data_IF_116617297694
#
_entry.id   IF_116617297694
#
_cell.length_a   1.000
_cell.length_b   1.000
_cell.length_c   1.000
_cell.angle_alpha   90.00
_cell.angle_beta   90.00
_cell.angle_gamma   90.00
#
_symmetry.space_group_name_H-M   'P 1'
#
loop_
_entity.id
_entity.type
_entity.pdbx_description
1 polymer ?
#
# COMPACT_ATOMS: atom_id res chain seq x y z
N UNK A 1 14.84 -2.46 35.16
CA UNK A 1 15.04 -3.67 35.10
C UNK A 1 15.59 -4.33 33.63
N UNK A 2 16.68 -4.37 33.76
CA UNK A 2 17.28 -4.29 32.44
C UNK A 2 17.95 -5.75 32.49
N UNK A 3 17.01 -6.94 31.47
CA UNK A 3 17.83 -8.34 31.58
C UNK A 3 18.30 -8.05 30.03
N UNK A 4 20.05 -8.10 29.68
CA UNK A 4 20.89 -8.41 29.45
C UNK A 4 20.91 -10.23 28.96
N UNK A 5 20.96 -10.23 27.55
CA UNK A 5 21.21 -11.71 26.99
C UNK A 5 22.82 -11.38 26.38
N UNK A 6 23.69 -12.47 26.66
CA UNK A 6 24.87 -12.68 26.67
C UNK A 6 25.48 -13.51 25.53
N UNK A 7 26.14 -13.19 24.18
CA UNK A 7 26.72 -13.94 23.42
C UNK A 7 28.00 -15.18 24.26
N UNK A 8 27.30 -16.50 23.82
CA UNK A 8 28.67 -17.36 23.82
C UNK A 8 29.38 -17.94 22.42
N UNK A 9 30.17 -17.82 22.38
CA UNK A 9 31.02 -18.33 21.21
C UNK A 9 31.25 -19.75 21.45
N UNK A 10 31.89 -20.31 20.26
CA UNK A 10 33.51 -21.40 20.40
C UNK A 10 33.32 -22.81 20.50
N UNK A 11 33.19 -23.94 19.60
CA UNK A 11 34.69 -24.24 19.38
C UNK A 11 34.31 -25.16 18.31
N UNK A 12 35.41 -25.48 17.61
CA UNK A 12 35.83 -26.02 16.57
C UNK A 12 36.50 -27.28 16.82
N UNK A 13 35.85 -28.52 16.05
CA UNK A 13 37.28 -29.05 15.38
C UNK A 13 37.36 -30.37 14.34
N UNK A 14 37.35 -30.16 13.05
CA UNK A 14 38.08 -30.80 12.42
C UNK A 14 37.74 -32.37 11.54
N UNK A 15 37.57 -32.34 10.63
CA UNK A 15 38.10 -33.37 9.36
C UNK A 15 38.24 -34.63 9.68
N UNK A 16 37.53 -35.55 8.86
CA UNK A 16 38.39 -36.48 8.12
C UNK A 16 37.67 -37.01 7.00
N UNK A 17 38.91 -37.04 5.58
CA UNK A 17 38.80 -37.05 5.03
C UNK A 17 38.41 -39.27 4.30
N UNK A 18 37.92 -39.22 3.31
CA UNK A 18 38.05 -40.55 2.80
C UNK A 18 37.67 -40.31 1.24
N UNK A 19 38.46 -40.26 0.09
CA UNK A 19 38.14 -39.95 -1.24
C UNK A 19 37.43 -41.81 -1.74
N UNK A 20 36.80 -41.57 -2.40
CA UNK A 20 36.25 -42.88 -2.89
C UNK A 20 35.92 -42.27 -4.87
N UNK A 21 36.65 -42.93 -5.61
CA UNK A 21 37.03 -43.44 -6.65
C UNK A 21 35.89 -42.62 -7.90
N UNK A 22 35.75 -41.71 -9.41
CA UNK A 22 35.09 -41.38 -10.19
C UNK A 22 35.43 -42.03 -11.54
N UNK A 23 34.47 -42.77 -11.62
CA UNK A 23 34.50 -43.41 -13.00
C UNK A 23 33.53 -42.49 -14.01
N UNK A 24 33.59 -42.28 -15.07
CA UNK A 24 33.07 -41.43 -15.92
C UNK A 24 31.38 -42.32 -16.53
N UNK A 25 30.38 -41.57 -16.44
CA UNK A 25 29.32 -42.41 -17.11
C UNK A 25 28.97 -41.31 -17.79
N UNK A 26 28.49 -41.63 -19.42
CA UNK A 26 28.24 -40.91 -20.39
C UNK A 26 27.47 -40.32 -20.60
N UNK A 27 27.26 -39.06 -20.98
CA UNK A 27 26.22 -38.09 -20.54
C UNK A 27 24.73 -38.43 -21.29
N UNK A 28 23.52 -38.22 -20.87
CA UNK A 28 22.29 -38.49 -21.38
C UNK A 28 22.23 -37.28 -22.66
N UNK A 29 21.82 -37.64 -23.36
CA UNK A 29 21.23 -36.85 -24.76
C UNK A 29 20.81 -35.39 -23.96
N UNK A 30 21.10 -34.13 -24.33
CA UNK A 30 20.41 -33.07 -23.91
C UNK A 30 18.70 -32.86 -24.86
N UNK A 31 17.75 -32.25 -23.98
CA UNK A 31 17.15 -32.08 -24.68
C UNK A 31 17.07 -31.07 -25.87
N UNK A 32 15.95 -30.93 -27.08
CA UNK A 32 16.53 -30.04 -28.25
C UNK A 32 16.17 -28.33 -27.89
N UNK A 33 17.23 -27.40 -27.81
CA UNK A 33 17.44 -26.06 -27.39
C UNK A 33 15.50 -25.26 -28.10
N UNK A 34 14.99 -25.31 -26.96
CA UNK A 34 13.89 -24.58 -27.11
C UNK A 34 14.08 -22.98 -27.61
N UNK A 35 13.77 -22.71 -28.51
CA UNK A 35 13.91 -21.63 -29.39
C UNK A 35 13.97 -20.30 -28.82
N UNK A 36 14.55 -19.31 -28.49
CA UNK A 36 13.63 -18.46 -27.46
C UNK A 36 12.52 -17.90 -28.51
N UNK A 37 11.80 -17.58 -27.67
CA UNK A 37 10.29 -16.93 -27.86
C UNK A 37 10.53 -15.61 -27.92
N UNK A 38 10.65 -15.13 -29.36
CA UNK A 38 10.62 -13.77 -29.56
C UNK A 38 9.38 -13.47 -29.75
N UNK A 39 8.81 -13.20 -28.61
CA UNK A 39 7.62 -12.37 -28.10
C UNK A 39 8.35 -10.55 -28.32
N UNK A 40 7.91 -10.31 -29.55
CA UNK A 40 7.64 -8.49 -30.28
C UNK A 40 6.57 -8.20 -29.43
N UNK A 41 6.44 -8.08 -28.04
CA UNK A 41 5.49 -6.96 -28.17
C UNK A 41 5.83 -5.32 -27.24
N UNK A 42 6.78 -4.50 -28.28
CA UNK A 42 6.04 -3.35 -28.11
C UNK A 42 4.90 -2.63 -27.63
N UNK A 43 4.12 -3.15 -26.57
CA UNK A 43 3.11 -2.15 -25.82
C UNK A 43 3.73 -0.71 -26.18
N UNK A 44 3.83 -0.20 -27.00
CA UNK A 44 3.39 1.31 -26.75
C UNK A 44 1.85 1.07 -26.72
N UNK A 45 1.90 1.50 -25.42
CA UNK A 45 0.65 1.46 -25.02
C UNK A 45 0.36 3.62 -24.82
N UNK A 46 -0.86 3.61 -25.88
CA UNK A 46 -0.74 5.08 -25.95
C UNK A 46 -1.28 5.22 -24.87
N UNK A 47 -0.55 6.48 -24.20
CA UNK A 47 -1.21 6.76 -22.68
C UNK A 47 -1.90 7.94 -23.18
N UNK A 48 -3.21 7.35 -23.37
CA UNK A 48 -4.35 8.48 -23.34
C UNK A 48 -4.26 9.08 -21.94
N UNK A 49 -4.04 10.05 -22.20
CA UNK A 49 -3.64 11.32 -21.29
C UNK A 49 -5.27 11.65 -21.14
N UNK A 50 -5.85 11.21 -20.15
CA UNK A 50 -7.30 10.98 -19.70
C UNK A 50 -7.41 11.21 -18.87
N UNK A 51 -7.25 12.82 -17.56
CA UNK A 51 -7.34 12.44 -16.24
C UNK A 51 -8.33 11.81 -16.06
N UNK A 52 -8.21 11.10 -15.00
CA UNK A 52 -9.60 10.13 -14.45
C UNK A 52 -10.40 10.71 -13.49
N UNK A 53 -11.71 10.41 -13.26
CA UNK A 53 -12.26 11.55 -12.06
C UNK A 53 -13.50 10.63 -11.98
N UNK A 54 -13.47 10.22 -10.62
CA UNK A 54 -14.37 9.10 -9.84
C UNK A 54 -14.53 8.96 -8.35
N UNK A 55 -15.03 8.41 -7.41
CA UNK A 55 -14.63 7.84 -6.25
C UNK A 55 -13.54 6.96 -6.13
N UNK A 56 -13.50 6.65 -4.80
CA UNK A 56 -13.06 5.52 -3.93
C UNK A 56 -13.48 4.44 -3.23
N UNK A 57 -13.87 3.32 -3.61
CA UNK A 57 -14.90 2.80 -2.88
C UNK A 57 -13.64 1.70 -2.17
N UNK A 58 -14.53 1.25 -0.80
CA UNK A 58 -13.96 0.59 -0.13
C UNK A 58 -14.37 -0.87 -0.11
N UNK A 59 -13.67 -1.91 -0.68
CA UNK A 59 -14.17 -3.35 -0.96
C UNK A 59 -13.95 -4.43 0.40
N UNK A 60 -14.15 -4.95 0.81
CA UNK A 60 -13.95 -6.09 2.04
C UNK A 60 -14.59 -5.86 3.16
N UNK A 61 -15.47 -4.94 3.50
CA UNK A 61 -16.54 -4.62 3.85
C UNK A 61 -17.31 -5.51 4.39
N UNK A 62 -18.10 -6.00 5.45
CA UNK A 62 -18.79 -7.04 5.46
C UNK A 62 -20.51 -6.40 6.00
N UNK A 63 -20.61 -5.39 5.06
CA UNK A 63 -21.66 -4.90 4.88
C UNK A 63 -22.36 -4.59 2.99
N UNK A 64 -23.60 -4.93 3.33
CA UNK A 64 -24.44 -5.37 2.17
C UNK A 64 -24.35 -3.93 1.18
N UNK A 65 -24.18 -2.80 2.22
CA UNK A 65 -24.03 -1.18 0.84
C UNK A 65 -22.49 -0.89 0.96
N UNK A 66 -22.58 -0.34 -1.00
CA UNK A 66 -21.11 0.03 -1.43
C UNK A 66 -20.89 0.91 -0.64
N UNK A 67 -19.71 0.90 0.63
CA UNK A 67 -19.18 1.99 0.84
C UNK A 67 -17.98 2.76 0.15
N UNK A 68 -17.67 4.29 0.30
CA UNK A 68 -17.09 5.04 -0.47
C UNK A 68 -16.08 6.01 0.74
N UNK A 69 -14.80 6.34 0.27
CA UNK A 69 -13.97 7.11 1.07
C UNK A 69 -14.96 8.39 1.53
N UNK A 70 -14.57 9.37 3.30
CA UNK A 70 -15.28 10.50 3.05
C UNK A 70 -14.54 11.23 3.38
N UNK A 71 -14.42 12.69 3.26
CA UNK A 71 -13.60 13.58 3.91
C UNK A 71 -14.72 13.98 5.13
N UNK A 72 -13.94 13.69 6.09
CA UNK A 72 -15.50 14.18 7.24
C UNK A 72 -14.63 16.10 7.33
N UNK A 73 -16.12 16.75 7.70
CA UNK A 73 -16.21 18.02 7.69
C UNK A 73 -15.54 18.37 8.74
N UNK A 74 -14.65 17.68 9.63
CA UNK A 74 -14.02 18.40 10.89
C UNK A 74 -12.88 18.69 10.63
N UNK A 75 -12.37 19.73 12.19
CA UNK A 75 -11.23 20.11 11.71
C UNK A 75 -10.46 19.47 11.67
N UNK A 76 -10.15 17.99 11.55
CA UNK A 76 -9.48 17.00 11.93
C UNK A 76 -8.76 16.73 9.88
N UNK A 77 -9.80 17.00 9.04
CA UNK A 77 -9.58 16.75 7.70
C UNK A 77 -9.52 14.93 7.58
N UNK A 78 -9.66 14.14 8.54
CA UNK A 78 -9.62 12.81 8.69
C UNK A 78 -10.36 12.17 7.68
N UNK A 79 -10.22 11.91 6.64
CA UNK A 79 -11.38 10.57 6.33
C UNK A 79 -11.44 9.50 6.91
N UNK A 80 -12.87 8.68 6.85
CA UNK A 80 -14.06 7.68 7.01
C UNK A 80 -14.56 7.16 6.05
N UNK A 81 -15.46 6.07 6.01
CA UNK A 81 -16.22 5.69 4.60
C UNK A 81 -17.87 6.64 4.84
N UNK A 82 -18.31 6.64 3.90
CA UNK A 82 -19.55 7.15 3.98
C UNK A 82 -20.57 5.76 2.75
N UNK A 83 -22.04 5.82 3.10
CA UNK A 83 -22.65 4.91 2.34
C UNK A 83 -23.66 5.86 1.26
N UNK A 84 -23.71 7.22 1.64
CA UNK A 84 -24.06 8.35 1.44
C UNK A 84 -23.79 8.52 -0.33
N UNK A 85 -24.34 9.08 -0.95
CA UNK A 85 -23.97 9.35 -2.29
C UNK A 85 -23.58 10.93 -2.21
N UNK A 86 -24.02 12.23 -1.37
CA UNK A 86 -23.49 13.21 -1.45
C UNK A 86 -22.11 13.55 -0.67
N UNK A 87 -21.74 12.52 0.32
CA UNK A 87 -20.67 12.74 1.11
C UNK A 87 -19.20 12.16 0.31
N UNK A 88 -19.33 10.98 -0.94
CA UNK A 88 -18.42 10.43 -1.20
C UNK A 88 -17.19 11.26 -1.82
N UNK A 89 -16.30 11.31 -1.51
CA UNK A 89 -14.86 12.02 -2.09
C UNK A 89 -14.87 11.92 -3.20
N UNK A 90 -15.03 12.59 -4.17
CA UNK A 90 -14.99 13.15 -5.59
C UNK A 90 -13.62 13.40 -5.70
N UNK A 91 -12.80 12.51 -6.60
CA UNK A 91 -11.25 12.49 -6.44
C UNK A 91 -11.05 12.65 -8.00
N UNK A 92 -9.76 13.14 -8.83
CA UNK A 92 -9.19 13.46 -9.79
C UNK A 92 -8.01 12.33 -9.54
N UNK A 93 -7.74 11.68 -10.83
CA UNK A 93 -6.47 10.75 -11.17
C UNK A 93 -5.58 11.74 -12.23
N UNK A 94 -4.21 11.87 -11.32
CA UNK A 94 -3.56 12.72 -12.30
C UNK A 94 -2.80 11.61 -13.49
N UNK A 95 -2.90 11.84 -14.40
CA UNK A 95 -2.61 10.93 -15.82
C UNK A 95 -0.73 11.32 -15.22
N UNK A 96 0.34 10.20 -15.54
CA UNK A 96 1.21 9.86 -16.05
C UNK A 96 2.29 8.86 -15.82
N UNK A 97 3.85 8.55 -15.97
CA UNK A 97 3.91 7.43 -15.27
C UNK A 97 3.63 6.92 -13.73
N UNK A 98 3.29 6.25 -13.62
CA UNK A 98 3.07 6.07 -11.95
C UNK A 98 4.32 6.17 -11.04
N UNK A 99 4.54 6.73 -9.63
CA UNK A 99 3.45 6.72 -8.67
C UNK A 99 2.22 8.25 -9.24
N UNK A 100 1.34 7.79 -8.99
CA UNK A 100 -0.01 9.07 -9.53
C UNK A 100 -0.09 9.54 -7.90
N UNK A 101 -0.31 10.78 -8.74
CA UNK A 101 -1.46 12.00 -7.81
C UNK A 101 -2.84 11.93 -7.54
N UNK A 102 -3.28 11.63 -6.41
CA UNK A 102 -4.64 11.69 -6.40
C UNK A 102 -5.38 13.15 -5.97
N UNK A 103 -5.77 14.18 -6.65
CA UNK A 103 -6.71 15.00 -6.44
C UNK A 103 -8.10 15.09 -5.92
N UNK A 104 -8.55 15.71 -5.03
CA UNK A 104 -9.55 15.76 -4.09
C UNK A 104 -10.27 16.75 -4.51
N UNK A 105 -11.80 16.58 -5.17
CA UNK A 105 -12.21 17.84 -5.88
C UNK A 105 -13.56 18.74 -5.47
N UNK A 106 -14.39 17.53 -4.60
CA UNK A 106 -15.24 18.15 -3.70
C UNK A 106 -15.17 18.53 -2.52
N UNK A 107 -13.97 19.53 -1.98
CA UNK A 107 -13.57 20.26 -0.62
C UNK A 107 -13.27 21.91 -1.39
N UNK A 108 -13.54 22.95 -0.62
CA UNK A 108 -12.84 23.73 -1.02
C UNK A 108 -11.15 24.02 -0.85
N UNK A 109 -10.92 24.85 -2.40
CA UNK A 109 -9.66 24.72 -2.55
C UNK A 109 -8.98 23.50 -3.38
N UNK A 110 -8.40 23.08 -4.14
CA UNK A 110 -7.95 21.67 -4.86
C UNK A 110 -6.87 21.10 -3.02
N UNK A 111 -7.09 19.89 -3.16
CA UNK A 111 -6.39 18.99 -2.02
C UNK A 111 -5.87 18.16 -2.74
N UNK A 112 -4.96 17.52 -1.98
CA UNK A 112 -4.33 15.98 -2.56
C UNK A 112 -5.16 14.84 -1.48
N UNK A 113 -4.70 13.37 -2.15
CA UNK A 113 -4.99 12.83 -0.91
C UNK A 113 -3.53 11.97 -0.83
N UNK A 114 -3.41 11.81 0.69
CA UNK A 114 -1.34 11.27 0.79
C UNK A 114 -2.27 10.17 1.69
N UNK A 115 -0.82 9.61 2.31
CA UNK A 115 -0.79 8.91 3.89
C UNK A 115 0.13 9.96 4.82
N UNK A 116 -0.41 9.45 5.66
CA UNK A 116 0.89 10.07 7.14
C UNK A 116 0.93 8.79 7.99
N UNK A 117 2.09 8.83 8.77
CA UNK A 117 2.52 8.34 9.12
C UNK A 117 2.52 8.32 10.58
N UNK A 118 2.58 7.31 11.32
CA UNK A 118 2.29 7.37 12.99
C UNK A 118 3.87 7.31 13.67
N UNK A 119 4.37 8.27 13.86
CA UNK A 119 5.74 9.22 14.78
C UNK A 119 7.15 8.21 14.28
N UNK A 120 7.47 7.05 13.84
CA UNK A 120 8.58 6.38 13.15
C UNK A 120 8.72 5.87 11.77
N UNK A 121 9.82 6.16 10.94
CA UNK A 121 9.48 6.27 9.08
C UNK A 121 9.64 4.11 9.44
N UNK A 122 10.47 3.66 9.93
CA UNK A 122 10.60 2.68 9.31
C UNK A 122 9.56 1.66 8.76
N UNK A 123 8.73 1.21 7.91
CA UNK A 123 7.94 0.25 7.81
C UNK A 123 8.59 -1.31 7.05
N UNK A 124 8.98 -1.87 8.15
CA UNK A 124 9.37 -3.13 7.64
C UNK A 124 8.62 -4.11 7.92
N UNK A 125 8.27 -5.35 6.75
CA UNK A 125 7.43 -6.58 6.88
C UNK A 125 7.35 -7.04 8.10
N UNK A 126 6.27 -7.55 8.64
CA UNK A 126 5.85 -8.07 10.29
C UNK A 126 5.99 -6.54 11.08
N UNK A 127 5.84 -5.34 10.95
CA UNK A 127 5.75 -4.21 11.61
C UNK A 127 4.47 -4.26 11.85
N UNK A 128 3.76 -3.54 12.65
CA UNK A 128 2.23 -3.25 12.95
C UNK A 128 2.01 -1.86 12.88
N UNK A 129 2.89 -1.13 12.33
CA UNK A 129 2.98 0.34 11.75
C UNK A 129 1.51 0.35 10.88
N UNK A 130 1.03 1.90 11.06
CA UNK A 130 -0.10 2.38 10.81
C UNK A 130 -0.01 3.64 9.74
N UNK A 131 -0.72 3.54 8.44
CA UNK A 131 -0.33 4.98 8.13
C UNK A 131 -2.31 5.24 7.80
N UNK A 132 -2.24 6.49 7.59
CA UNK A 132 -3.68 6.74 7.49
C UNK A 132 -4.19 8.09 6.47
N UNK A 133 -5.02 8.01 5.92
CA UNK A 133 -5.47 8.83 4.85
C UNK A 133 -5.57 10.31 5.33
N UNK A 134 -4.76 11.12 4.99
CA UNK A 134 -4.88 12.90 4.99
C UNK A 134 -4.75 14.08 4.19
N UNK A 135 -5.59 14.78 4.05
CA UNK A 135 -5.48 15.92 2.73
C UNK A 135 -4.13 16.33 3.09
N UNK A 136 -3.40 16.95 1.92
CA UNK A 136 -2.79 18.01 1.77
C UNK A 136 -2.92 19.10 0.85
N UNK A 137 -2.99 20.25 1.30
CA UNK A 137 -3.31 21.95 0.61
C UNK A 137 -2.79 21.58 -0.81
N UNK A 138 -2.47 22.62 -1.67
CA UNK A 138 -2.21 22.58 -3.38
C UNK A 138 -0.77 22.34 -3.08
N UNK A 139 -0.28 23.34 -2.02
CA UNK A 139 1.44 23.20 -2.16
C UNK A 139 1.82 21.68 -1.07
N UNK A 140 0.92 20.67 -0.85
CA UNK A 140 1.78 19.69 -0.77
C UNK A 140 1.92 19.51 1.29
N UNK A 141 1.40 20.78 1.96
CA UNK A 141 1.29 20.65 3.21
C UNK A 141 0.03 20.52 3.75
N UNK A 142 0.28 20.05 4.71
CA UNK A 142 -0.86 19.47 5.82
C UNK A 142 -1.76 20.76 5.92
N UNK A 143 -3.09 20.36 5.33
CA UNK A 143 -3.94 21.10 5.36
C UNK A 143 -4.90 22.05 6.96
N UNK A 144 -4.61 20.47 7.88
CA UNK A 144 -5.08 20.37 8.93
C UNK A 144 -4.00 20.57 10.41
N UNK A 145 -4.25 21.65 11.19
CA UNK A 145 -3.78 21.87 12.63
C UNK A 145 -4.17 21.06 13.12
N UNK A 146 -4.79 20.16 13.23
CA UNK A 146 -5.17 19.01 14.27
C UNK A 146 -4.82 17.92 13.51
N UNK A 147 -3.53 17.36 13.21
CA UNK A 147 -3.11 16.18 13.33
C UNK A 147 -3.84 15.02 14.10
N UNK A 148 -4.95 14.14 13.59
CA UNK A 148 -5.42 13.21 14.49
C UNK A 148 -4.39 12.78 15.58
N UNK A 149 -4.82 13.12 16.56
CA UNK A 149 -3.79 12.19 17.98
C UNK A 149 -2.82 11.28 17.47
N UNK A 150 -1.92 11.41 17.39
CA UNK A 150 -0.53 10.53 17.24
C UNK A 150 -0.04 10.25 15.42
N UNK A 151 -0.66 10.53 14.87
CA UNK A 151 -0.18 11.08 13.25
C UNK A 151 1.12 12.14 12.98
N UNK A 152 2.11 12.03 13.54
CA UNK A 152 3.59 12.66 13.32
C UNK A 152 4.45 12.28 12.81
N UNK A 153 4.33 11.50 11.76
CA UNK A 153 5.22 11.06 11.04
C UNK A 153 5.32 11.85 9.65
N UNK A 154 5.47 11.07 9.01
CA UNK A 154 6.27 11.36 7.79
C UNK A 154 4.75 11.47 6.84
N UNK A 155 5.17 12.22 5.48
CA UNK A 155 3.75 12.33 4.70
C UNK A 155 3.93 11.91 3.01
N UNK A 156 3.74 11.11 2.30
CA UNK A 156 3.90 11.09 0.59
C UNK A 156 2.08 11.30 0.33
N UNK A 157 2.24 12.35 -0.77
CA UNK A 157 1.07 12.24 -2.51
C UNK A 157 1.38 11.19 -3.17
N UNK A 158 2.29 10.99 -3.79
CA UNK A 158 3.02 10.70 -5.10
C UNK A 158 3.25 9.23 -4.79
N UNK A 159 2.48 7.82 -4.24
CA UNK A 159 2.60 6.82 -4.34
C UNK A 159 1.87 6.05 -4.31
N UNK A 160 0.51 6.11 -4.84
CA UNK A 160 -0.18 5.75 -5.34
C UNK A 160 -0.02 4.69 -7.21
N UNK A 161 -0.71 3.56 -6.63
CA UNK A 161 -0.76 2.84 -8.04
C UNK A 161 -2.37 2.86 -8.45
N UNK A 162 -2.49 2.38 -9.63
CA UNK A 162 -4.08 1.31 -9.81
C UNK A 162 -3.87 0.21 -10.74
N UNK A 163 -4.15 -0.47 -10.32
CA UNK A 163 -4.45 -2.12 -10.97
C UNK A 163 -5.03 -2.24 -12.21
N UNK A 164 -5.05 -2.71 -13.03
CA UNK A 164 -6.19 -3.16 -14.18
C UNK A 164 -7.69 -3.47 -13.88
N UNK A 165 -7.38 -4.25 -12.45
CA UNK A 165 -9.10 -4.09 -12.02
C UNK A 165 -9.84 -3.16 -11.25
N UNK A 166 -8.96 -1.66 -11.18
CA UNK A 166 -9.41 -0.10 -10.71
C UNK A 166 -8.71 -0.59 -9.31
N UNK A 167 -7.89 -1.42 -8.81
CA UNK A 167 -7.44 -1.36 -6.90
C UNK A 167 -6.59 -0.18 -6.92
N UNK A 168 -6.69 0.39 -6.04
CA UNK A 168 -5.38 1.27 -5.51
C UNK A 168 -4.58 0.84 -4.32
N UNK A 169 -3.60 1.25 -4.94
CA UNK A 169 -2.56 0.59 -4.09
C UNK A 169 -1.87 1.52 -3.65
N UNK A 170 -1.02 1.52 -2.31
CA UNK A 170 0.00 2.42 -1.77
C UNK A 170 1.27 1.70 -2.15
N UNK A 171 2.63 2.56 -2.37
CA UNK A 171 3.68 1.90 -2.36
C UNK A 171 4.86 2.66 -1.58
N UNK A 172 5.73 2.28 -0.31
CA UNK A 172 6.88 2.81 -0.05
C UNK A 172 7.80 2.83 -0.45
N UNK A 173 8.40 3.93 -0.62
CA UNK A 173 10.03 3.74 -1.27
C UNK A 173 11.20 4.05 -0.24
N UNK A 174 11.62 3.11 -0.11
CA UNK A 174 13.31 2.83 0.95
C UNK A 174 13.92 1.72 0.53
N UNK A 175 13.80 1.32 -0.50
CA UNK A 175 14.91 -0.16 -0.81
C UNK A 175 13.72 -1.75 -0.23
N UNK A 176 12.21 -1.40 0.21
CA UNK A 176 11.63 -2.49 -0.16
C UNK A 176 10.43 -1.91 -0.25
N UNK A 177 10.19 -2.43 -1.26
CA UNK A 177 8.30 -2.66 -2.35
C UNK A 177 7.45 -3.18 -1.17
N UNK A 178 7.21 -2.64 -0.05
CA UNK A 178 6.06 -3.22 0.97
C UNK A 178 5.17 -2.35 0.43
N UNK A 179 4.09 -3.16 -0.42
CA UNK A 179 2.74 -2.85 -0.40
C UNK A 179 1.83 -2.85 0.68
N UNK A 180 1.60 -1.12 1.19
CA UNK A 180 0.32 -1.00 2.44
C UNK A 180 -0.87 -1.79 1.79
N UNK A 181 -1.22 -2.35 2.67
CA UNK A 181 -3.11 -2.68 2.56
C UNK A 181 -3.80 -2.69 3.33
N UNK A 182 -4.72 -2.15 2.77
CA UNK A 182 -5.49 -1.63 3.36
C UNK A 182 -6.54 -2.13 4.60
N UNK A 183 -6.77 -1.98 5.82
CA UNK A 183 -7.63 -1.96 6.68
C UNK A 183 -8.97 -1.84 7.12
N UNK A 184 -9.62 -1.55 7.50
CA UNK A 184 -11.29 -1.02 8.17
C UNK A 184 -11.56 -1.61 9.48
N UNK A 185 -12.04 -0.33 9.95
CA UNK A 185 -12.61 -0.70 11.48
C UNK A 185 -14.27 -0.60 11.26
N UNK A 186 -15.23 -1.54 11.85
CA UNK A 186 -16.51 -1.33 11.45
C UNK A 186 -16.68 -0.25 12.51
N UNK A 187 -16.57 -0.49 13.82
CA UNK A 187 -17.38 0.81 14.53
C UNK A 187 -17.55 1.73 14.52
N UNK A 188 -16.35 2.55 13.92
CA UNK A 188 -16.31 4.07 13.02
C UNK A 188 -15.70 4.35 11.77
N UNK A 189 -15.83 3.44 11.24
CA UNK A 189 -16.12 3.26 9.70
C UNK A 189 -14.77 3.70 9.29
N UNK A 190 -13.78 3.51 9.86
CA UNK A 190 -12.35 4.26 10.05
C UNK A 190 -11.35 2.97 8.73
N UNK A 191 -10.44 3.88 8.18
CA UNK A 191 -9.65 3.37 7.00
C UNK A 191 -8.36 3.51 7.53
N UNK A 192 -7.27 2.37 7.72
CA UNK A 192 -5.97 2.50 7.60
C UNK A 192 -5.35 1.66 6.70
N UNK A 193 -3.91 1.37 6.58
CA UNK A 193 -2.93 0.79 6.36
C UNK A 193 -1.99 0.33 6.72
N UNK A 194 -1.48 -1.19 6.63
CA UNK A 194 -0.98 -1.94 7.24
C UNK A 194 0.02 -2.62 6.66
N UNK A 195 1.45 -2.32 6.83
CA UNK A 195 2.32 -3.24 5.89
C UNK A 195 2.52 -4.64 5.94
N UNK A 196 1.74 -5.12 6.85
CA UNK A 196 1.45 -6.46 7.64
C UNK A 196 -0.14 -6.31 8.21
N UNK A 197 -0.97 -6.65 7.40
CA UNK A 197 -2.31 -6.84 7.74
C UNK A 197 -2.89 -8.29 8.30
N UNK A 198 -2.60 -9.34 7.72
CA UNK A 198 -2.59 -10.35 8.64
C UNK A 198 -2.24 -10.22 10.34
N UNK A 199 -0.99 -9.89 10.49
CA UNK A 199 -0.32 -9.47 12.12
C UNK A 199 -0.98 -8.58 12.81
N UNK A 200 -1.84 -7.53 11.63
CA UNK A 200 -2.31 -6.60 12.58
C UNK A 200 -3.81 -7.05 12.87
N UNK A 201 -4.60 -7.52 11.88
CA UNK A 201 -5.97 -7.96 11.55
C UNK A 201 -5.80 -9.12 13.31
N UNK A 202 -5.33 -10.58 13.39
CA UNK A 202 -4.41 -11.45 14.66
C UNK A 202 -4.86 -10.49 16.06
N UNK A 203 -3.89 -9.29 15.75
CA UNK A 203 -3.70 -8.67 16.73
C UNK A 203 -4.77 -7.83 17.58
N UNK A 204 -5.47 -7.46 16.62
CA UNK A 204 -6.69 -6.56 16.47
C UNK A 204 -7.98 -6.44 15.74
N UNK A 205 -8.84 -7.59 16.60
CA UNK A 205 -9.93 -8.52 15.57
C UNK A 205 -10.88 -7.44 15.34
N UNK A 206 -10.77 -6.33 15.84
CA UNK A 206 -11.90 -5.38 15.63
C UNK A 206 -11.66 -4.96 14.19
N UNK A 207 -10.73 -5.22 13.51
CA UNK A 207 -10.28 -4.71 12.32
C UNK A 207 -10.25 -5.55 11.16
N UNK A 208 -10.97 -5.58 9.92
CA UNK A 208 -10.97 -6.42 8.89
C UNK A 208 -10.17 -6.51 7.82
N UNK A 209 -8.89 -6.88 6.98
CA UNK A 209 -9.19 -6.41 5.38
C UNK A 209 -9.82 -5.96 4.59
N UNK A 210 -9.15 -5.01 3.83
CA UNK A 210 -10.37 -4.02 2.81
C UNK A 210 -9.51 -3.77 1.67
N UNK A 211 -9.87 -3.69 0.59
CA UNK A 211 -9.34 -2.73 -0.68
C UNK A 211 -9.71 -1.42 -1.03
N UNK A 212 -8.95 -0.19 -1.58
CA UNK A 212 -9.15 0.76 -2.08
C UNK A 212 -9.81 0.46 -3.74
N UNK A 213 -10.76 1.02 -4.25
CA UNK A 213 -10.97 0.55 -5.72
C UNK A 213 -11.73 1.96 -6.24
N UNK A 214 -11.12 2.22 -7.47
CA UNK A 214 -11.48 3.58 -8.29
C UNK A 214 -12.42 2.81 -8.59
N UNK A 215 -13.69 3.80 -8.90
CA UNK A 215 -14.74 3.46 -9.26
C UNK A 215 -15.29 5.22 -10.07
N UNK A 216 -14.66 4.90 -11.84
CA UNK A 216 -15.42 5.79 -12.44
C UNK A 216 -16.86 6.52 -12.32
N UNK A 217 -16.81 8.16 -12.14
CA UNK A 217 -17.61 8.77 -12.34
C UNK A 217 -18.56 8.80 -13.38
N UNK A 218 -19.53 8.17 -13.77
CA UNK A 218 -20.53 8.28 -14.92
C UNK A 218 -21.46 9.38 -15.00
#
# INVERSE_FOLDING_TARGET
MLERWSDDKTNDLVVNLSAVSLTPTPPAAAPPLARPLQTSSSFLETQSSTTKRGYIRVDGIPSTQTAYIHRRPDSTGAFSTTVQAQDRALVEIVAGAPPYRISLLNVKGRAWLALKWKLVPSIEKGNKRRAGLVPLDESGEFHCKSTPPGWAGPHRSIIWSIALDGTIQAWWDEGVTSLLEVVYRQRDHFVMFASDPDAYVNKYPEWTRARLAFEPAS
#
